data_IF_600372675512
#
_entry.id   IF_600372675512
#
_cell.length_a   1.000
_cell.length_b   1.000
_cell.length_c   1.000
_cell.angle_alpha   90.00
_cell.angle_beta   90.00
_cell.angle_gamma   90.00
#
_symmetry.space_group_name_H-M   'P 1'
#
loop_
_entity.id
_entity.type
_entity.pdbx_description
1 polymer ?
#
# COMPACT_ATOMS: atom_id res chain seq x y z
N UNK A 1 3.91 38.76 -16.44
CA UNK A 1 2.86 37.76 -15.79
C UNK A 1 3.41 36.14 -15.31
N UNK A 2 3.88 36.17 -14.78
CA UNK A 2 4.34 34.78 -14.16
C UNK A 2 3.43 33.86 -14.24
N UNK A 3 3.34 32.73 -15.02
CA UNK A 3 2.33 32.02 -15.08
C UNK A 3 2.69 30.86 -13.83
N UNK A 4 2.10 31.04 -12.87
CA UNK A 4 1.79 29.56 -11.66
C UNK A 4 1.92 28.16 -12.77
N UNK A 5 3.23 28.11 -12.95
CA UNK A 5 3.24 26.45 -13.00
C UNK A 5 1.97 25.89 -11.71
N UNK A 6 0.91 25.31 -12.20
CA UNK A 6 0.81 24.48 -11.00
C UNK A 6 1.16 23.26 -10.54
N UNK A 7 2.81 23.43 -9.58
CA UNK A 7 3.32 22.46 -8.83
C UNK A 7 1.66 21.53 -8.41
N UNK A 8 1.07 20.79 -8.94
CA UNK A 8 -0.36 20.66 -8.44
C UNK A 8 0.00 18.57 -7.99
N UNK A 9 1.27 18.77 -6.69
CA UNK A 9 1.20 17.91 -6.14
C UNK A 9 -0.30 17.60 -5.60
N UNK A 10 -0.45 16.03 -5.40
CA UNK A 10 -1.93 15.92 -5.10
C UNK A 10 -2.50 16.06 -3.72
N UNK A 11 -3.45 16.44 -3.28
CA UNK A 11 -4.11 17.23 -2.46
C UNK A 11 -4.18 15.94 -1.04
N UNK A 12 -3.39 15.72 -0.32
CA UNK A 12 -3.66 14.51 0.73
C UNK A 12 -3.67 15.29 2.02
N UNK A 13 -4.89 14.94 3.34
CA UNK A 13 -4.58 15.09 4.21
C UNK A 13 -5.49 14.19 5.41
N UNK A 14 -4.72 14.27 6.67
CA UNK A 14 -5.51 13.16 7.80
C UNK A 14 -5.23 13.97 8.79
N UNK A 15 -6.21 13.12 9.36
CA UNK A 15 -6.81 14.41 11.32
C UNK A 15 -6.41 12.94 12.02
N UNK A 16 -5.62 12.85 12.76
CA UNK A 16 -5.79 11.87 14.18
C UNK A 16 -6.17 12.79 15.27
N UNK A 17 -6.70 11.57 16.16
CA UNK A 17 -7.26 12.38 17.20
C UNK A 17 -6.20 12.45 18.96
N UNK A 18 -5.44 11.17 18.33
CA UNK A 18 -3.89 11.57 19.15
C UNK A 18 -2.96 12.85 18.09
N UNK A 19 -2.94 13.86 19.32
CA UNK A 19 -2.21 15.04 18.26
C UNK A 19 -0.66 14.49 18.04
N UNK A 20 0.05 13.04 18.84
CA UNK A 20 1.28 12.96 18.84
C UNK A 20 1.48 11.87 17.86
N UNK A 21 0.01 11.50 17.10
CA UNK A 21 0.31 10.19 16.10
C UNK A 21 1.38 10.15 15.19
N UNK A 22 2.05 9.15 14.74
CA UNK A 22 2.91 8.97 14.02
C UNK A 22 2.52 9.76 12.37
N UNK A 23 2.95 9.93 11.37
CA UNK A 23 2.76 10.80 10.66
C UNK A 23 2.32 9.83 9.72
N UNK A 24 0.90 9.76 9.44
CA UNK A 24 0.53 9.49 8.26
C UNK A 24 0.99 9.24 6.57
N UNK A 25 0.17 8.39 5.52
CA UNK A 25 0.80 8.87 4.45
C UNK A 25 0.31 10.24 3.84
N UNK A 26 -0.65 10.22 4.42
CA UNK A 26 -0.99 11.65 3.67
C UNK A 26 -0.54 12.88 4.10
N UNK A 27 0.01 12.80 5.12
CA UNK A 27 1.11 14.03 5.87
C UNK A 27 2.65 13.72 5.67
N UNK A 28 3.22 13.01 5.53
CA UNK A 28 4.59 12.79 4.86
C UNK A 28 4.43 13.33 3.31
N UNK A 29 6.08 13.86 3.45
CA UNK A 29 6.18 14.21 1.62
C UNK A 29 5.67 12.75 0.72
N UNK A 30 5.40 13.16 -0.42
CA UNK A 30 5.92 12.11 -1.50
C UNK A 30 7.26 11.28 -1.88
N UNK A 31 7.48 10.33 -1.82
CA UNK A 31 8.93 9.98 -2.44
C UNK A 31 9.17 10.19 -4.00
N UNK A 32 10.50 10.73 -4.22
CA UNK A 32 10.75 10.73 -5.50
C UNK A 32 10.16 9.88 -6.16
N UNK A 33 10.73 8.72 -6.38
CA UNK A 33 9.60 7.32 -7.11
C UNK A 33 8.35 8.21 -7.93
N UNK A 34 7.47 8.29 -6.39
CA UNK A 34 6.30 8.46 -6.94
C UNK A 34 5.72 9.96 -7.57
N UNK A 35 7.17 11.04 -7.38
CA UNK A 35 6.68 12.48 -8.55
C UNK A 35 7.24 12.38 -9.64
N UNK A 36 8.01 11.08 -9.97
CA UNK A 36 8.98 11.04 -11.38
C UNK A 36 7.45 11.09 -12.60
N UNK A 37 6.66 10.44 -12.72
CA UNK A 37 5.62 11.04 -13.42
C UNK A 37 4.49 11.80 -13.04
N UNK A 38 3.80 12.63 -13.56
CA UNK A 38 2.76 13.99 -13.25
C UNK A 38 1.34 12.74 -13.13
N UNK A 39 0.73 13.22 -11.53
CA UNK A 39 -0.47 12.61 -11.60
C UNK A 39 -1.37 12.35 -13.02
N UNK A 40 -1.48 13.36 -13.53
CA UNK A 40 -2.26 13.28 -14.63
C UNK A 40 -1.29 12.20 -15.71
N UNK A 41 -0.78 12.04 -15.46
CA UNK A 41 -0.45 10.63 -16.88
C UNK A 41 -0.22 9.10 -16.20
N UNK A 42 -0.38 9.48 -15.24
CA UNK A 42 -0.65 7.85 -13.96
C UNK A 42 -2.11 7.40 -14.43
N UNK A 43 -2.39 6.31 -14.75
CA UNK A 43 -3.90 5.37 -14.45
C UNK A 43 -4.10 5.30 -13.10
N UNK A 44 -5.70 5.10 -13.22
CA UNK A 44 -6.29 5.18 -11.81
C UNK A 44 -5.19 3.59 -11.17
N UNK A 45 -4.84 2.64 -11.73
CA UNK A 45 -4.88 1.90 -11.11
C UNK A 45 -3.11 1.70 -10.69
N UNK A 46 -2.39 2.37 -11.50
CA UNK A 46 -0.52 3.12 -11.05
C UNK A 46 -0.55 3.77 -10.01
N UNK A 47 -1.75 4.84 -9.88
CA UNK A 47 -2.18 6.30 -8.83
C UNK A 47 -2.05 5.20 -7.23
N UNK A 48 -3.44 4.38 -7.69
CA UNK A 48 -3.73 3.64 -6.16
C UNK A 48 -2.79 2.75 -5.76
N UNK A 49 -2.19 1.78 -7.26
CA UNK A 49 -1.11 0.73 -6.60
C UNK A 49 0.03 1.67 -5.59
N UNK A 50 0.87 2.99 -6.17
CA UNK A 50 2.11 3.31 -5.46
C UNK A 50 1.42 4.11 -4.33
N UNK A 51 0.16 4.53 -4.01
CA UNK A 51 -0.24 4.79 -2.59
C UNK A 51 -0.31 3.39 -1.72
N UNK A 52 -0.92 2.73 -2.01
CA UNK A 52 -0.99 1.63 -1.36
C UNK A 52 0.27 0.99 -0.57
N UNK A 53 1.40 0.81 -1.44
CA UNK A 53 2.75 0.34 -1.22
C UNK A 53 3.25 1.80 0.16
N UNK A 54 2.77 3.47 -0.24
CA UNK A 54 2.92 4.23 0.89
C UNK A 54 1.92 3.94 2.05
N UNK A 55 0.95 3.46 2.17
CA UNK A 55 0.30 2.55 3.32
C UNK A 55 0.78 1.68 3.97
N UNK A 56 0.92 0.82 3.11
CA UNK A 56 1.76 -0.91 3.80
C UNK A 56 2.95 -0.49 4.32
N UNK A 57 3.88 0.39 3.82
CA UNK A 57 4.87 0.40 4.37
C UNK A 57 4.94 1.55 5.74
N UNK A 58 4.06 2.41 5.63
CA UNK A 58 3.83 3.51 6.69
C UNK A 58 3.13 2.30 8.24
N UNK A 59 2.40 1.48 7.57
CA UNK A 59 1.68 0.67 8.21
C UNK A 59 2.92 -0.46 9.01
N UNK A 60 3.60 -0.71 8.00
CA UNK A 60 4.51 -1.76 8.66
C UNK A 60 5.29 -1.41 9.76
N UNK A 61 6.06 0.38 9.17
CA UNK A 61 7.08 0.94 10.31
C UNK A 61 6.73 0.90 11.80
N UNK A 62 5.01 0.60 11.98
CA UNK A 62 4.46 1.00 13.13
C UNK A 62 3.92 -0.43 14.02
N UNK A 63 4.80 -1.75 13.57
CA UNK A 63 4.27 -3.17 14.10
C UNK A 63 5.58 -3.52 14.62
N UNK A 64 5.13 -3.99 15.88
CA UNK A 64 5.87 -5.07 16.65
C UNK A 64 6.76 -6.24 15.96
N UNK A 65 8.05 -6.23 16.22
CA UNK A 65 8.85 -7.33 15.70
C UNK A 65 8.74 -8.81 15.00
N UNK A 66 7.26 -9.25 16.15
CA UNK A 66 6.67 -10.23 15.89
C UNK A 66 5.36 -10.49 14.73
N UNK A 67 4.98 -9.17 14.66
CA UNK A 67 3.86 -8.81 14.02
C UNK A 67 4.16 -8.75 12.45
N UNK A 68 3.07 -8.91 11.49
CA UNK A 68 3.37 -9.38 9.80
C UNK A 68 2.06 -8.31 9.48
N UNK A 69 1.98 -7.79 8.28
CA UNK A 69 0.48 -7.38 7.95
C UNK A 69 0.30 -8.18 6.97
N UNK A 70 -1.00 -8.04 7.21
CA UNK A 70 -2.58 -8.89 6.68
C UNK A 70 -3.57 -7.94 6.05
N UNK A 71 -3.94 -8.36 4.82
CA UNK A 71 -4.94 -7.48 4.15
C UNK A 71 -6.57 -8.27 4.45
N UNK A 72 -7.50 -7.54 5.16
CA UNK A 72 -8.47 -7.81 5.30
C UNK A 72 -9.58 -7.16 3.92
N UNK A 73 -10.06 -8.10 3.07
CA UNK A 73 -11.43 -8.00 2.48
C UNK A 73 -12.53 -7.64 2.56
N UNK A 74 -13.21 -6.43 2.67
CA UNK A 74 -14.16 -5.86 2.68
C UNK A 74 -15.04 -6.16 1.42
N UNK A 75 -15.70 -7.28 1.67
CA UNK A 75 -17.18 -7.45 0.37
C UNK A 75 -16.87 -8.61 -0.34
N UNK A 76 -16.15 -9.79 0.99
CA UNK A 76 -17.13 -11.45 1.00
C UNK A 76 -16.31 -12.05 1.49
N UNK A 77 -16.77 -13.04 1.09
CA UNK A 77 -16.19 -14.02 2.26
C UNK A 77 -14.57 -14.41 2.40
N UNK A 78 -13.89 -13.52 1.52
CA UNK A 78 -12.35 -14.19 1.05
C UNK A 78 -11.57 -13.51 2.48
N UNK A 79 -12.10 -13.48 3.29
CA UNK A 79 -10.97 -13.89 4.91
C UNK A 79 -9.97 -12.28 4.68
N UNK A 80 -9.18 -13.41 5.13
CA UNK A 80 -7.49 -12.34 5.32
C UNK A 80 -6.34 -12.84 4.88
N UNK A 81 -5.92 -12.14 3.81
CA UNK A 81 -4.76 -12.61 3.24
C UNK A 81 -3.54 -11.82 3.62
N UNK A 82 -2.55 -13.17 3.87
CA UNK A 82 -1.08 -12.26 4.29
C UNK A 82 -0.38 -12.30 3.04
N UNK A 83 -0.43 -10.99 2.63
CA UNK A 83 0.04 -10.41 1.72
C UNK A 83 1.59 -10.48 1.33
N UNK A 84 1.90 -10.86 0.54
CA UNK A 84 2.79 -11.15 -0.21
C UNK A 84 3.55 -10.48 -1.52
N UNK A 85 2.99 -9.73 -2.30
CA UNK A 85 2.94 -8.71 -2.71
C UNK A 85 1.83 -7.54 -3.14
N UNK A 86 2.20 -6.60 -4.17
CA UNK A 86 0.82 -6.25 -4.75
C UNK A 86 1.52 -6.03 -6.32
N UNK A 87 0.56 -5.74 -7.32
CA UNK A 87 1.00 -5.29 -8.68
C UNK A 87 -0.67 -4.64 -8.91
N UNK A 88 -0.40 -4.08 -10.14
CA UNK A 88 -0.87 -3.26 -10.93
C UNK A 88 -0.95 -3.65 -12.57
N UNK A 89 -2.36 -3.24 -13.04
CA UNK A 89 -2.37 -3.77 -14.21
C UNK A 89 -3.15 -2.27 -15.59
N UNK A 90 -2.46 -1.38 -16.13
CA UNK A 90 -3.16 -0.22 -16.22
C UNK A 90 -4.48 -0.72 -17.18
N UNK A 91 -5.40 0.21 -17.92
CA UNK A 91 -5.69 1.40 -16.91
C UNK A 91 -6.29 1.12 -15.30
N UNK A 92 -6.50 -0.28 -15.15
CA UNK A 92 -7.76 -0.22 -13.63
C UNK A 92 -7.69 -1.21 -12.99
N UNK A 93 -6.64 -2.32 -12.76
CA UNK A 93 -6.67 -3.44 -12.09
C UNK A 93 -5.21 -3.03 -11.01
N UNK A 94 -5.49 -3.61 -9.94
CA UNK A 94 -4.80 -3.96 -8.87
C UNK A 94 -5.21 -5.21 -8.37
N UNK A 95 -3.84 -5.95 -8.16
CA UNK A 95 -3.50 -7.55 -7.58
C UNK A 95 -2.88 -7.57 -6.22
N UNK A 96 -3.46 -7.97 -5.35
CA UNK A 96 -2.98 -8.42 -4.25
C UNK A 96 -2.39 -9.77 -4.18
N UNK A 97 -1.10 -10.36 -4.03
CA UNK A 97 -0.78 -12.03 -3.67
C UNK A 97 -0.32 -12.24 -2.26
N UNK A 98 -0.62 -13.84 -1.85
CA UNK A 98 -0.34 -13.85 -0.63
C UNK A 98 -1.01 -15.08 -0.64
N UNK A 99 -0.81 -15.74 1.15
CA UNK A 99 -1.45 -16.96 1.17
C UNK A 99 -2.69 -16.90 2.24
N UNK A 100 -3.98 -17.55 2.06
CA UNK A 100 -5.12 -17.09 3.47
C UNK A 100 -4.71 -17.77 4.06
N UNK A 101 -5.84 -17.95 5.08
CA UNK A 101 -5.89 -18.78 6.68
C UNK A 101 -5.47 -20.54 6.47
N UNK A 102 -5.47 -21.02 5.65
CA UNK A 102 -5.32 -22.62 5.28
C UNK A 102 -3.74 -22.46 4.84
N UNK A 103 -3.25 -21.48 4.55
CA UNK A 103 -2.21 -21.30 3.88
C UNK A 103 -1.79 -21.35 2.03
N UNK A 104 -3.12 -21.46 1.91
CA UNK A 104 -3.26 -22.04 0.45
C UNK A 104 -2.91 -20.55 -0.56
N UNK A 105 -1.70 -20.50 -1.41
CA UNK A 105 -1.53 -19.39 -2.62
C UNK A 105 -3.16 -18.91 -2.96
N UNK A 106 -3.04 -17.84 -2.88
CA UNK A 106 -4.11 -16.54 -3.11
C UNK A 106 -4.39 -15.49 -3.80
N UNK A 107 -5.00 -15.32 -4.81
CA UNK A 107 -4.75 -13.87 -5.49
C UNK A 107 -5.93 -13.10 -5.34
N UNK A 108 -5.87 -12.11 -5.42
CA UNK A 108 -7.07 -11.49 -5.36
C UNK A 108 -7.02 -10.19 -6.33
N UNK A 109 -7.52 -10.33 -7.46
CA UNK A 109 -7.53 -8.73 -8.43
C UNK A 109 -8.58 -8.60 -8.32
N UNK A 110 -9.10 -7.07 -8.07
CA UNK A 110 -9.75 -6.09 -8.23
C UNK A 110 -9.68 -4.76 -9.62
N UNK A 111 -10.65 -4.34 -9.89
CA UNK A 111 -10.97 -3.20 -10.49
C UNK A 111 -10.98 -2.04 -9.53
N UNK A 112 -9.92 -1.15 -9.79
CA UNK A 112 -9.82 0.25 -8.89
C UNK A 112 -10.53 0.91 -8.10
N UNK A 113 -11.87 1.28 -8.75
CA UNK A 113 -13.18 1.47 -8.38
C UNK A 113 -13.83 0.82 -7.59
N UNK A 114 -13.21 -0.27 -7.10
CA UNK A 114 -14.04 -1.37 -5.98
C UNK A 114 -13.31 -1.33 -4.81
N UNK A 115 -11.52 -0.87 -4.82
CA UNK A 115 -10.85 -0.95 -3.74
C UNK A 115 -11.04 -0.78 -2.38
N UNK A 116 -11.69 -1.86 -1.78
CA UNK A 116 -11.10 -1.88 -0.30
C UNK A 116 -10.22 -2.43 0.38
N UNK A 117 -9.81 -1.93 0.82
CA UNK A 117 -8.31 -2.28 1.58
C UNK A 117 -8.20 -2.37 3.35
N UNK A 118 -8.51 -2.99 4.00
CA UNK A 118 -8.10 -3.20 5.34
C UNK A 118 -6.83 -3.72 5.89
N UNK A 119 -6.21 -2.97 6.15
CA UNK A 119 -4.12 -3.52 6.81
C UNK A 119 -4.69 -3.50 8.28
N UNK A 120 -4.41 -5.03 8.61
CA UNK A 120 -4.11 -5.76 9.73
C UNK A 120 -2.87 -6.35 10.41
N UNK A 121 -2.85 -6.01 11.56
CA UNK A 121 -1.66 -6.65 12.21
C UNK A 121 -1.84 -8.14 13.05
N UNK A 122 -1.14 -9.02 12.18
CA UNK A 122 -1.35 -10.31 12.68
C UNK A 122 0.25 -11.48 13.10
N UNK A 123 -0.17 -12.05 13.79
CA UNK A 123 1.64 -12.54 14.39
C UNK A 123 1.97 -13.74 13.10
N UNK A 124 3.27 -13.51 13.38
CA UNK A 124 4.06 -13.71 12.57
C UNK A 124 3.83 -15.35 12.21
N UNK A 125 4.19 -15.96 11.27
CA UNK A 125 3.77 -17.85 11.18
C UNK A 125 4.92 -18.00 12.53
N UNK A 126 4.50 -19.03 12.91
CA UNK A 126 5.27 -19.97 14.13
C UNK A 126 6.62 -20.23 13.45
N UNK A 127 6.63 -20.82 12.44
CA UNK A 127 8.14 -21.54 11.86
C UNK A 127 8.63 -20.35 10.94
N UNK A 128 8.21 -19.27 10.79
CA UNK A 128 8.45 -17.90 10.10
C UNK A 128 9.97 -17.45 11.25
N UNK A 129 11.67 -17.51 10.82
CA UNK A 129 12.11 -17.07 12.15
C UNK A 129 12.55 -15.77 12.00
N UNK A 130 11.72 -14.67 10.91
CA UNK A 130 11.38 -12.89 11.39
C UNK A 130 9.76 -12.94 10.41
N UNK A 131 8.93 -11.57 10.61
CA UNK A 131 8.12 -10.79 10.73
C UNK A 131 8.36 -10.96 9.21
N UNK A 132 8.08 -11.13 8.16
CA UNK A 132 7.86 -10.52 7.07
C UNK A 132 7.70 -9.37 6.83
N UNK A 133 7.94 -8.36 5.94
CA UNK A 133 7.64 -6.79 5.85
C UNK A 133 7.77 -6.54 4.47
N UNK A 134 7.05 -6.92 3.72
CA UNK A 134 6.85 -6.54 2.22
C UNK A 134 6.68 -5.01 2.01
N UNK A 135 6.64 -4.36 2.77
CA UNK A 135 6.30 -2.72 2.61
C UNK A 135 7.45 -1.81 2.41
N UNK A 136 8.59 -2.55 2.81
CA UNK A 136 9.77 -2.09 2.36
C UNK A 136 10.07 -2.58 1.52
N UNK A 137 10.29 -3.41 1.11
CA UNK A 137 10.62 -4.51 -0.53
C UNK A 137 10.19 -3.70 -1.61
N UNK A 138 8.55 -3.53 -1.35
CA UNK A 138 7.60 -2.51 -2.50
C UNK A 138 8.25 -0.85 -2.61
N UNK A 139 8.47 -0.59 -1.07
CA UNK A 139 9.24 0.81 -1.65
C UNK A 139 10.57 0.70 -2.27
N UNK A 140 11.27 0.07 -1.95
CA UNK A 140 12.62 -0.37 -2.29
C UNK A 140 12.43 -0.26 -4.06
N UNK A 141 11.49 -1.43 -4.57
CA UNK A 141 11.01 -1.68 -5.63
C UNK A 141 10.63 -0.47 -6.53
N UNK A 142 9.86 0.49 -6.25
CA UNK A 142 9.02 1.81 -6.62
C UNK A 142 10.38 2.81 -6.84
N UNK A 143 11.25 2.95 -5.95
CA UNK A 143 12.48 3.39 -6.33
C UNK A 143 13.00 3.19 -7.13
N UNK A 144 13.30 1.68 -7.59
CA UNK A 144 14.16 1.22 -8.64
C UNK A 144 13.41 1.36 -10.15
N UNK A 145 12.38 1.29 -10.09
CA UNK A 145 11.79 0.77 -11.53
C UNK A 145 11.56 2.55 -12.34
N UNK A 146 12.75 2.75 -13.04
CA UNK A 146 13.04 3.38 -14.22
C UNK A 146 12.41 3.58 -15.28
#
# INVERSE_FOLDING_TARGET
MTERLHDARPRARAVHADPDAPASPEQKPLPEAVCRKPVEQKSAAEWAYERLILYIQNFEEQLAAEDEIAIGLTGGNTGILRIEGVGYFDPDIVTFYGTDQTGARTQLVQHVSQLNVMLRAMPKEPAAPAARRIGFRLAEDLEHDT
#
